data_IF_208460992294
#
_entry.id   IF_208460992294
#
_cell.length_a   1.000
_cell.length_b   1.000
_cell.length_c   1.000
_cell.angle_alpha   90.00
_cell.angle_beta   90.00
_cell.angle_gamma   90.00
#
_symmetry.space_group_name_H-M   'P 1'
#
loop_
_entity.id
_entity.type
_entity.pdbx_description
1 polymer ?
#
# COMPACT_ATOMS: atom_id res chain seq x y z
N UNK A 1 -2.31 -15.67 -2.88
CA UNK A 1 -0.99 -14.50 -2.02
C UNK A 1 -1.36 -15.50 -0.57
N UNK A 2 -2.48 -15.60 0.40
CA UNK A 2 -2.36 -15.63 1.61
C UNK A 2 -1.48 -17.56 1.61
N UNK A 3 -1.50 -18.29 0.73
CA UNK A 3 -1.21 -20.11 0.69
C UNK A 3 0.54 -19.56 0.79
N UNK A 4 0.70 -19.05 -0.76
CA UNK A 4 2.29 -18.00 -0.58
C UNK A 4 2.89 -17.35 0.47
N UNK A 5 2.38 -16.86 1.12
CA UNK A 5 2.46 -16.24 2.64
C UNK A 5 2.67 -16.93 4.19
N UNK A 6 2.48 -18.35 3.63
CA UNK A 6 2.27 -19.27 4.85
C UNK A 6 1.41 -18.85 5.49
N UNK A 7 0.50 -17.77 5.47
CA UNK A 7 -0.97 -17.20 6.32
C UNK A 7 -2.31 -17.55 6.08
N UNK A 8 -2.54 -18.93 5.77
CA UNK A 8 -3.69 -19.58 5.16
C UNK A 8 -4.41 -19.61 6.59
N UNK A 9 -5.28 -19.62 7.29
CA UNK A 9 -6.12 -20.21 8.28
C UNK A 9 -6.50 -21.60 8.26
N UNK A 10 -6.06 -21.75 9.74
CA UNK A 10 -6.06 -23.15 10.02
C UNK A 10 -5.41 -24.30 9.59
N UNK A 11 -4.60 -23.92 8.68
CA UNK A 11 -3.46 -24.89 7.94
C UNK A 11 -2.35 -25.22 8.71
N UNK A 12 -2.06 -24.72 9.95
CA UNK A 12 -1.12 -24.89 11.14
C UNK A 12 -1.74 -26.59 11.45
N UNK A 13 0.24 -27.15 11.46
CA UNK A 13 -0.37 -28.47 11.65
C UNK A 13 -0.18 -28.94 13.24
N UNK A 14 0.55 -28.24 13.94
CA UNK A 14 0.76 -28.62 15.72
C UNK A 14 -0.26 -27.91 16.22
N UNK A 15 -0.55 -28.01 17.30
CA UNK A 15 -1.73 -28.24 18.15
C UNK A 15 -1.34 -26.32 19.22
N UNK A 16 -0.13 -25.87 18.58
CA UNK A 16 0.42 -24.38 19.26
C UNK A 16 0.13 -23.27 18.16
N UNK A 17 -0.57 -23.54 17.19
CA UNK A 17 -0.93 -22.15 16.17
C UNK A 17 0.43 -21.92 15.42
N UNK A 18 0.05 -20.77 14.44
CA UNK A 18 0.85 -20.27 13.81
C UNK A 18 2.27 -19.37 14.90
N UNK A 19 3.28 -19.38 14.58
CA UNK A 19 4.41 -18.64 15.55
C UNK A 19 4.36 -17.21 15.09
N UNK A 20 4.65 -16.97 16.64
CA UNK A 20 4.31 -15.23 16.85
C UNK A 20 5.35 -14.75 16.90
N UNK A 21 6.75 -15.08 16.24
CA UNK A 21 8.37 -14.92 16.08
C UNK A 21 8.23 -13.96 14.77
N UNK A 22 8.66 -12.89 14.89
CA UNK A 22 9.01 -12.21 13.74
C UNK A 22 9.90 -12.77 12.22
N UNK A 23 11.13 -13.56 12.91
CA UNK A 23 11.91 -15.01 12.31
C UNK A 23 11.30 -15.18 11.52
N UNK A 24 10.25 -15.69 12.00
CA UNK A 24 9.41 -17.06 11.13
C UNK A 24 8.41 -16.55 9.83
N UNK A 25 8.52 -15.33 9.98
CA UNK A 25 7.20 -14.40 8.74
C UNK A 25 8.26 -13.87 8.19
N UNK A 26 9.43 -13.32 8.43
CA UNK A 26 10.23 -12.61 7.39
C UNK A 26 11.71 -13.54 7.19
N UNK A 27 11.29 -13.35 4.88
CA UNK A 27 12.06 -14.34 4.00
C UNK A 27 12.02 -13.01 3.07
N UNK A 28 12.49 -13.85 2.09
CA UNK A 28 13.20 -12.85 0.87
C UNK A 28 11.58 -13.38 0.23
N UNK A 29 11.04 -14.48 -0.20
CA UNK A 29 9.74 -14.53 -0.42
C UNK A 29 8.51 -14.20 -0.13
N UNK A 30 8.74 -14.31 1.07
CA UNK A 30 7.74 -13.81 2.08
C UNK A 30 6.91 -12.05 1.33
N UNK A 31 8.39 -11.40 1.31
CA UNK A 31 8.34 -10.03 0.97
C UNK A 31 8.47 -9.70 -0.02
N UNK A 32 8.64 -10.49 -1.33
CA UNK A 32 8.16 -10.43 -2.61
C UNK A 32 6.77 -10.72 -2.92
N UNK A 33 6.35 -11.90 -2.17
CA UNK A 33 4.64 -11.89 -2.61
C UNK A 33 4.25 -11.04 -1.82
N UNK A 34 4.38 -9.95 -0.70
CA UNK A 34 3.86 -8.98 0.12
C UNK A 34 3.78 -7.74 -1.40
N UNK A 35 5.02 -7.72 -1.48
CA UNK A 35 4.48 -6.58 -2.63
C UNK A 35 3.75 -7.12 -3.93
N UNK A 36 4.03 -8.04 -4.35
CA UNK A 36 3.14 -8.63 -5.68
C UNK A 36 1.80 -8.68 -5.15
N UNK A 37 1.21 -8.74 -3.90
CA UNK A 37 -0.18 -8.25 -3.56
C UNK A 37 -0.24 -6.84 -3.30
N UNK A 38 0.41 -6.47 -2.84
CA UNK A 38 -0.07 -4.90 -2.70
C UNK A 38 -0.44 -3.67 -4.30
N UNK A 39 0.87 -4.48 -5.31
CA UNK A 39 0.37 -4.17 -6.60
C UNK A 39 -0.85 -4.64 -7.23
N UNK A 40 -0.82 -6.28 -6.85
CA UNK A 40 -2.05 -7.09 -7.12
C UNK A 40 -3.70 -5.99 -6.66
N UNK A 41 -3.19 -5.69 -5.43
CA UNK A 41 -4.81 -5.19 -4.40
C UNK A 41 -4.92 -3.78 -5.16
N UNK A 42 -3.79 -3.19 -5.49
CA UNK A 42 -4.24 -1.51 -6.16
C UNK A 42 -4.85 -1.61 -7.44
N UNK A 43 -4.16 -2.60 -8.28
CA UNK A 43 -4.51 -2.60 -9.64
C UNK A 43 -5.73 -3.44 -9.99
N UNK A 44 -6.35 -3.77 -9.09
CA UNK A 44 -7.27 -4.79 -8.59
C UNK A 44 -7.58 -6.20 -9.46
N UNK A 45 -6.34 -6.68 -9.43
CA UNK A 45 -5.99 -7.98 -10.04
C UNK A 45 -6.41 -9.40 -9.20
N UNK A 46 -6.64 -9.25 -7.70
CA UNK A 46 -6.92 -10.50 -6.47
C UNK A 46 -8.29 -11.19 -7.17
N UNK A 47 -9.36 -10.84 -7.65
CA UNK A 47 -10.06 -11.62 -8.36
C UNK A 47 -11.44 -10.64 -8.08
N UNK A 48 -12.49 -11.60 -8.29
CA UNK A 48 -13.72 -11.02 -8.36
C UNK A 48 -14.29 -10.34 -6.31
N UNK A 49 -14.84 -9.55 -6.75
CA UNK A 49 -15.24 -9.13 -4.67
C UNK A 49 -14.20 -8.29 -4.17
N UNK A 50 -13.00 -8.38 -4.62
CA UNK A 50 -11.75 -7.74 -3.80
C UNK A 50 -11.72 -6.35 -4.64
N UNK A 51 -11.88 -5.15 -4.51
CA UNK A 51 -11.19 -4.28 -5.56
C UNK A 51 -11.13 -2.93 -4.51
N UNK A 52 -9.92 -2.19 -4.59
CA UNK A 52 -9.67 -1.09 -4.10
C UNK A 52 -10.55 0.24 -4.63
N UNK A 53 -11.73 1.36 -3.88
CA UNK A 53 -12.66 2.22 -4.31
C UNK A 53 -11.02 3.50 -3.94
N UNK A 54 -10.93 3.71 -4.90
CA UNK A 54 -9.64 5.34 -4.95
C UNK A 54 -10.26 6.47 -5.23
N UNK A 55 -11.79 6.51 -4.92
CA UNK A 55 -12.53 7.97 -4.88
C UNK A 55 -12.31 7.83 -3.63
N UNK A 56 -12.83 6.97 -3.07
CA UNK A 56 -13.30 6.77 -1.31
C UNK A 56 -12.13 6.54 -0.67
N UNK A 57 -10.87 6.12 -1.20
CA UNK A 57 -9.44 6.45 -0.53
C UNK A 57 -8.86 7.82 -0.65
N UNK A 58 -9.32 8.62 -1.27
CA UNK A 58 -9.02 10.58 -1.98
C UNK A 58 -9.70 10.74 -0.82
N UNK A 59 -11.28 10.53 -0.99
CA UNK A 59 -12.28 11.28 0.05
C UNK A 59 -11.79 12.68 -0.68
N UNK A 60 -11.76 13.85 0.04
CA UNK A 60 -11.52 15.22 -0.46
C UNK A 60 -10.20 15.74 -1.18
N UNK A 61 -9.15 14.82 -1.03
CA UNK A 61 -7.80 15.39 -1.39
C UNK A 61 -7.71 14.73 -3.04
N UNK A 62 -7.15 16.35 -3.41
CA UNK A 62 -7.23 16.60 -4.95
C UNK A 62 -6.11 16.58 -5.28
N UNK A 63 -5.31 17.42 -4.78
CA UNK A 63 -3.55 17.63 -4.64
C UNK A 63 -1.99 16.67 -4.65
N UNK A 64 -1.79 16.54 -5.64
CA UNK A 64 -0.44 15.57 -5.02
C UNK A 64 -0.41 15.44 -3.80
N UNK A 65 0.41 16.16 -2.76
CA UNK A 65 0.64 16.82 -1.63
C UNK A 65 -0.65 16.25 -0.71
N UNK A 66 -1.81 16.87 -0.78
CA UNK A 66 -2.96 15.99 0.02
C UNK A 66 -2.90 14.83 0.31
N UNK A 67 -2.86 14.25 -0.79
CA UNK A 67 -2.85 12.77 -1.51
C UNK A 67 -1.33 12.09 -0.91
N UNK A 68 -0.93 12.20 -1.09
CA UNK A 68 0.56 11.56 -0.03
C UNK A 68 0.20 11.87 1.71
N UNK A 69 -0.14 12.93 2.19
CA UNK A 69 -0.39 12.93 3.95
C UNK A 69 -1.56 12.12 3.96
N UNK A 70 -2.77 12.06 3.36
CA UNK A 70 -4.17 11.72 3.54
C UNK A 70 -3.37 9.70 3.08
N UNK A 71 -3.06 9.54 2.41
CA UNK A 71 -2.89 7.83 2.15
C UNK A 71 -1.63 7.56 3.35
N UNK A 72 -0.75 8.64 3.82
CA UNK A 72 0.02 8.26 4.73
C UNK A 72 -0.54 8.06 5.98
N UNK A 73 -1.59 8.97 6.29
CA UNK A 73 -2.29 8.37 7.99
C UNK A 73 -3.23 7.50 7.48
N UNK A 74 -3.57 6.87 6.58
CA UNK A 74 -4.75 6.27 6.46
C UNK A 74 -4.15 4.74 6.36
N UNK A 75 -2.77 4.12 5.73
CA UNK A 75 -2.58 3.13 5.29
C UNK A 75 -1.17 2.97 6.05
N UNK A 76 -0.30 4.26 6.47
CA UNK A 76 0.95 3.50 7.25
C UNK A 76 0.97 3.93 8.93
N UNK A 77 -0.04 4.85 8.72
CA UNK A 77 -0.62 5.26 10.51
C UNK A 77 0.46 6.17 11.02
N UNK A 78 1.80 6.43 10.42
CA UNK A 78 3.28 6.78 11.09
C UNK A 78 3.45 8.29 10.12
N UNK A 79 4.24 8.82 10.23
CA UNK A 79 5.29 10.24 9.88
C UNK A 79 5.91 9.43 8.68
N UNK A 80 6.08 9.53 7.26
CA UNK A 80 7.20 9.58 6.56
C UNK A 80 8.50 10.59 6.95
N UNK A 81 9.63 9.94 6.63
CA UNK A 81 11.03 11.00 6.14
C UNK A 81 10.27 11.90 5.55
N UNK A 82 11.25 12.94 5.72
CA UNK A 82 10.66 14.20 4.96
C UNK A 82 10.87 13.98 3.26
N UNK A 83 12.50 13.16 3.08
CA UNK A 83 12.98 12.85 2.04
C UNK A 83 12.18 12.27 0.74
N UNK A 84 11.36 11.10 1.99
CA UNK A 84 10.52 10.53 1.10
C UNK A 84 9.18 10.41 1.26
N UNK A 85 8.49 11.43 1.62
CA UNK A 85 7.10 12.25 1.58
C UNK A 85 7.32 13.12 0.60
N UNK A 86 8.52 14.14 0.16
CA UNK A 86 9.01 14.64 -0.80
C UNK A 86 8.92 13.82 -2.28
N UNK A 87 9.53 13.09 -2.42
CA UNK A 87 9.61 12.50 -3.07
C UNK A 87 8.34 11.61 -3.93
N UNK A 88 7.44 10.97 -2.50
CA UNK A 88 6.26 10.75 -3.40
C UNK A 88 5.22 11.66 -4.15
N UNK A 89 5.38 12.48 -3.12
CA UNK A 89 5.15 14.26 -4.01
C UNK A 89 5.06 14.70 -5.59
N UNK A 90 6.57 14.33 -5.10
CA UNK A 90 7.07 14.56 -6.61
C UNK A 90 6.51 13.66 -7.70
N UNK A 91 6.96 12.43 -7.15
CA UNK A 91 6.16 11.19 -8.29
C UNK A 91 4.61 11.44 -8.47
N UNK A 92 3.73 11.88 -7.93
CA UNK A 92 2.65 11.93 -8.03
C UNK A 92 1.95 12.96 -8.45
N UNK A 93 2.79 14.30 -8.52
CA UNK A 93 2.72 15.45 -9.21
C UNK A 93 2.81 15.30 -10.67
N UNK A 94 4.12 14.11 -10.69
CA UNK A 94 4.50 13.96 -12.17
C UNK A 94 5.02 15.06 -13.03
N UNK A 95 5.42 16.22 -12.70
CA UNK A 95 6.01 17.43 -13.17
C UNK A 95 5.11 18.71 -12.92
N UNK A 96 4.02 18.33 -12.57
CA UNK A 96 3.27 19.16 -12.49
C UNK A 96 3.19 20.10 -10.94
N UNK A 97 3.03 21.60 -10.95
CA UNK A 97 2.98 22.25 -9.56
C UNK A 97 2.00 20.88 -8.23
N UNK A 98 2.67 20.55 -7.15
CA UNK A 98 2.31 19.78 -6.13
C UNK A 98 0.74 19.87 -5.57
N UNK A 99 0.85 21.46 -5.66
CA UNK A 99 -0.81 21.81 -4.92
C UNK A 99 -2.16 21.65 -6.52
N UNK A 100 -1.54 21.45 -7.58
CA UNK A 100 -2.30 21.60 -8.58
C UNK A 100 -3.36 20.53 -8.53
N UNK A 101 -4.87 20.77 -8.36
CA UNK A 101 -5.82 19.25 -8.56
C UNK A 101 -6.00 18.64 -9.47
N UNK A 102 -5.69 17.13 -9.43
CA UNK A 102 -5.88 16.21 -10.48
C UNK A 102 -7.35 16.04 -10.63
N UNK A 103 -7.73 15.56 -11.97
CA UNK A 103 -8.83 15.32 -12.80
C UNK A 103 -9.30 14.42 -12.14
N UNK A 104 -10.57 13.71 -11.93
CA UNK A 104 -10.97 12.67 -11.75
C UNK A 104 -10.22 11.43 -12.16
N UNK A 105 -10.14 11.42 -13.39
CA UNK A 105 -9.20 10.07 -14.02
C UNK A 105 -8.32 9.85 -13.35
N UNK A 106 -7.29 10.95 -13.46
CA UNK A 106 -5.52 10.92 -12.99
C UNK A 106 -5.78 10.89 -11.60
N UNK A 107 -6.69 11.02 -10.76
CA UNK A 107 -6.81 10.77 -9.43
C UNK A 107 -6.92 9.24 -9.09
N UNK A 108 -7.49 8.73 -9.58
CA UNK A 108 -7.62 7.27 -10.12
C UNK A 108 -6.64 6.58 -9.54
N UNK A 109 -6.15 7.14 -11.10
CA UNK A 109 -4.09 6.32 -10.98
C UNK A 109 -3.60 6.59 -10.36
N UNK A 110 -3.47 7.95 -9.59
CA UNK A 110 -2.63 8.17 -8.67
C UNK A 110 -2.46 7.30 -7.10
N UNK A 111 -3.85 7.46 -6.87
CA UNK A 111 -4.44 6.99 -5.62
C UNK A 111 -4.21 5.45 -5.75
N UNK A 112 -4.23 4.53 -6.93
CA UNK A 112 -3.73 3.23 -7.32
C UNK A 112 -2.10 2.83 -6.63
N UNK A 113 -1.78 3.80 -7.52
CA UNK A 113 0.13 3.96 -7.82
C UNK A 113 0.48 4.07 -6.04
N UNK A 114 -0.07 5.51 -5.45
CA UNK A 114 0.78 5.35 -4.21
C UNK A 114 -0.08 4.30 -2.65
N UNK A 115 -1.47 4.05 -2.76
CA UNK A 115 -1.82 2.67 -1.88
C UNK A 115 -0.34 1.64 -2.95
N UNK A 116 -0.17 1.29 -3.42
CA UNK A 116 0.49 -0.05 -4.04
C UNK A 116 2.12 0.58 -3.03
N UNK A 117 2.65 1.76 -3.45
CA UNK A 117 3.83 1.86 -2.97
C UNK A 117 3.93 2.08 -1.55
N UNK A 118 3.47 2.70 -0.43
CA UNK A 118 2.87 2.72 0.72
C UNK A 118 2.66 1.76 1.25
N UNK A 119 1.69 0.40 0.52
CA UNK A 119 1.53 -0.67 1.47
C UNK A 119 2.87 -1.70 0.97
N UNK A 120 3.47 -1.52 -0.09
CA UNK A 120 5.03 -2.30 -0.78
C UNK A 120 6.05 -1.48 0.16
N UNK A 121 6.05 -0.31 0.71
CA UNK A 121 7.06 0.45 1.69
C UNK A 121 7.76 -0.48 2.73
N UNK A 122 9.08 -0.28 3.63
CA UNK A 122 9.16 -0.65 4.54
C UNK A 122 8.76 0.25 5.37
N UNK A 123 8.05 1.64 5.58
CA UNK A 123 7.18 2.00 6.19
C UNK A 123 5.86 0.95 6.59
N UNK A 124 5.32 0.36 5.91
CA UNK A 124 4.11 -0.63 6.09
C UNK A 124 4.36 -1.65 6.46
N UNK A 125 5.75 -2.60 6.45
CA UNK A 125 6.39 -3.78 6.78
C UNK A 125 6.95 -3.73 8.00
N UNK A 126 7.84 -3.02 8.73
CA UNK A 126 8.66 -2.75 10.06
C UNK A 126 7.78 -2.28 10.57
N UNK A 127 7.40 -2.39 12.09
CA UNK A 127 6.65 -2.18 13.14
C UNK A 127 7.81 -2.40 14.06
#
# INVERSE_FOLDING_TARGET
>A
YLEQLGQLPFMWPAPNGYPDTQGYWINTTAWLARWNFAFALAEGQLGVGVRLDALALAGGARAPTDLVDRLTVLLVKRPLLAEDRDALIALTAAGDPADKALDNRTLRVRVQELAALLLASPYFHFR
#
